data_IF_338302606909
#
_entry.id   IF_338302606909
#
_cell.length_a   1.000
_cell.length_b   1.000
_cell.length_c   1.000
_cell.angle_alpha   90.00
_cell.angle_beta   90.00
_cell.angle_gamma   90.00
#
_symmetry.space_group_name_H-M   'P 1'
#
loop_
_entity.id
_entity.type
_entity.pdbx_description
1 polymer ?
#
# COMPACT_ATOMS: atom_id res chain seq x y z
N UNK A 1 33.16 6.65 31.49
CA UNK A 1 32.37 5.87 30.41
C UNK A 1 33.77 5.51 29.91
N UNK A 2 34.10 4.19 28.91
CA UNK A 2 35.02 3.54 29.58
C UNK A 2 35.91 4.60 27.74
N UNK A 3 35.39 4.79 26.98
CA UNK A 3 36.24 5.82 25.99
C UNK A 3 36.33 7.27 26.46
N UNK A 4 35.40 7.52 27.15
CA UNK A 4 35.96 8.83 27.70
C UNK A 4 36.51 9.26 29.00
N UNK A 5 36.98 7.68 29.43
CA UNK A 5 37.86 7.64 30.81
C UNK A 5 39.41 7.78 29.89
N UNK A 6 39.64 6.97 28.85
CA UNK A 6 40.70 6.84 28.13
C UNK A 6 41.10 8.05 27.71
N UNK A 7 40.43 9.12 26.88
CA UNK A 7 40.32 10.31 26.49
C UNK A 7 41.32 10.98 27.41
N UNK A 8 40.27 10.95 28.29
CA UNK A 8 40.32 11.72 29.91
C UNK A 8 42.16 11.45 30.59
N UNK A 9 42.54 10.30 30.21
CA UNK A 9 43.37 9.87 31.01
C UNK A 9 44.79 10.01 30.13
N UNK A 10 44.43 10.27 28.66
CA UNK A 10 45.74 10.29 27.27
C UNK A 10 46.24 11.88 26.88
N UNK A 11 44.46 12.63 27.32
CA UNK A 11 44.68 13.99 27.33
C UNK A 11 45.54 14.52 28.27
N UNK A 12 45.62 13.90 29.55
CA UNK A 12 46.75 14.26 30.89
C UNK A 12 47.81 13.87 31.05
N UNK A 13 48.04 12.65 30.14
CA UNK A 13 49.82 11.94 29.89
C UNK A 13 49.79 12.70 29.08
N UNK A 14 49.44 12.96 27.43
CA UNK A 14 50.16 14.26 26.63
C UNK A 14 50.61 15.25 26.79
N UNK A 15 49.70 15.85 27.55
CA UNK A 15 49.65 17.40 27.63
C UNK A 15 49.13 18.00 26.33
N UNK A 16 48.33 16.88 25.49
CA UNK A 16 47.44 17.67 24.05
C UNK A 16 45.90 18.22 24.85
N UNK A 17 45.84 19.21 25.13
CA UNK A 17 44.62 20.12 24.96
C UNK A 17 43.29 19.28 24.59
N UNK A 18 43.83 19.60 23.27
CA UNK A 18 42.44 19.46 22.02
C UNK A 18 42.32 17.54 21.79
N UNK A 19 43.16 16.36 22.27
CA UNK A 19 42.74 15.45 22.24
C UNK A 19 41.94 14.40 22.30
N UNK A 20 41.18 14.35 21.30
CA UNK A 20 39.68 13.60 21.36
C UNK A 20 39.68 12.23 20.61
N UNK A 21 38.88 11.44 20.99
CA UNK A 21 38.69 10.26 20.11
C UNK A 21 37.43 10.34 19.31
N UNK A 22 38.37 9.90 18.14
CA UNK A 22 36.76 9.79 16.90
C UNK A 22 36.89 8.40 16.21
N UNK A 23 35.56 8.45 15.64
CA UNK A 23 35.46 7.25 14.89
C UNK A 23 35.07 7.04 13.24
N UNK A 24 35.75 6.50 12.29
CA UNK A 24 35.28 6.63 11.36
C UNK A 24 35.03 4.83 11.10
N UNK A 25 34.44 4.41 9.94
CA UNK A 25 34.21 3.09 9.08
C UNK A 25 35.39 2.64 8.75
N UNK A 26 36.54 3.14 8.42
CA UNK A 26 37.45 3.06 7.61
C UNK A 26 38.94 2.39 8.69
N UNK A 27 38.69 3.37 9.32
CA UNK A 27 40.03 3.57 10.56
C UNK A 27 39.58 3.28 11.66
N UNK A 28 38.10 2.62 11.73
CA UNK A 28 38.19 2.25 13.42
C UNK A 28 37.82 4.04 14.41
N UNK A 29 38.02 3.18 15.56
CA UNK A 29 38.37 4.40 16.56
C UNK A 29 39.92 4.87 16.55
N UNK A 30 40.23 6.17 16.89
CA UNK A 30 41.64 7.12 17.00
C UNK A 30 41.46 8.30 17.83
N UNK A 31 42.88 8.53 17.90
CA UNK A 31 42.71 9.75 18.59
C UNK A 31 43.52 10.81 17.26
N UNK A 32 42.35 11.85 17.16
CA UNK A 32 42.96 12.73 16.44
C UNK A 32 43.88 13.66 17.12
N UNK A 33 44.91 13.93 16.16
CA UNK A 33 45.96 14.94 17.03
C UNK A 33 46.48 15.63 15.53
N UNK A 34 46.25 17.20 15.99
CA UNK A 34 46.80 18.59 14.66
C UNK A 34 48.38 17.96 14.42
N UNK A 35 48.71 18.58 13.85
CA UNK A 35 50.17 18.78 13.13
C UNK A 35 50.45 19.61 13.99
N UNK A 36 50.30 20.36 14.90
CA UNK A 36 51.13 21.23 15.83
C UNK A 36 51.42 20.97 17.20
N UNK A 37 50.84 19.44 17.30
CA UNK A 37 50.99 18.51 18.65
C UNK A 37 51.70 17.11 18.01
N UNK A 38 52.05 17.37 17.12
CA UNK A 38 52.90 15.41 16.70
C UNK A 38 53.95 15.27 17.26
N UNK A 39 54.88 16.77 18.08
CA UNK A 39 56.01 16.31 19.18
C UNK A 39 55.56 15.90 20.62
N UNK A 40 54.67 16.03 20.76
CA UNK A 40 53.85 15.31 22.06
C UNK A 40 52.98 14.45 22.15
N UNK A 41 53.19 13.14 20.80
CA UNK A 41 52.30 12.32 20.71
C UNK A 41 53.63 11.14 21.64
N UNK A 42 52.65 10.58 22.13
CA UNK A 42 53.57 9.31 23.36
C UNK A 42 54.38 8.28 22.45
N UNK A 43 55.01 7.77 22.69
CA UNK A 43 55.59 6.56 21.82
C UNK A 43 54.73 5.12 21.89
N UNK A 44 53.46 5.37 22.84
CA UNK A 44 53.13 3.88 22.62
C UNK A 44 51.71 4.28 21.64
N UNK A 45 51.52 5.29 21.15
CA UNK A 45 50.81 5.60 20.16
C UNK A 45 51.06 5.17 18.84
N UNK A 46 50.22 4.21 17.85
CA UNK A 46 50.52 3.78 16.90
C UNK A 46 50.04 4.71 15.49
N UNK A 47 51.06 5.09 14.55
CA UNK A 47 50.18 5.72 13.25
C UNK A 47 48.95 4.91 12.67
N UNK A 48 48.21 5.39 12.63
CA UNK A 48 46.39 5.16 11.79
C UNK A 48 46.73 5.09 10.15
N UNK A 49 46.75 6.98 10.25
CA UNK A 49 46.26 7.45 8.96
C UNK A 49 47.08 8.82 9.17
N UNK A 50 47.69 9.44 7.89
CA UNK A 50 48.10 10.89 7.94
C UNK A 50 46.92 11.28 7.09
N UNK A 51 46.86 12.86 7.47
CA UNK A 51 45.65 13.55 7.03
C UNK A 51 46.71 14.98 6.80
N UNK A 52 45.89 15.67 5.49
CA UNK A 52 46.46 17.20 5.71
C UNK A 52 46.93 18.28 6.53
N UNK A 53 45.81 18.39 7.78
CA UNK A 53 46.12 18.95 8.65
C UNK A 53 46.51 18.16 9.93
N UNK A 54 46.56 17.28 10.14
CA UNK A 54 46.61 16.38 11.16
C UNK A 54 46.73 14.85 10.91
N UNK A 55 46.85 13.79 12.38
CA UNK A 55 47.30 12.56 11.94
C UNK A 55 46.01 11.52 13.09
N UNK A 56 45.98 10.52 12.46
CA UNK A 56 45.46 9.84 13.50
C UNK A 56 45.92 8.22 14.13
N UNK A 57 45.44 8.03 14.95
CA UNK A 57 46.68 7.31 15.98
C UNK A 57 45.60 6.13 17.28
N UNK A 58 46.80 5.41 16.89
CA UNK A 58 45.43 4.07 17.78
C UNK A 58 46.52 4.02 18.58
N UNK A 59 45.76 3.12 20.46
CA UNK A 59 46.72 3.06 21.46
C UNK A 59 46.24 0.97 21.51
N UNK A 60 47.05 0.22 21.88
CA UNK A 60 47.04 -1.27 22.32
C UNK A 60 45.34 -1.65 23.08
N UNK A 61 45.25 -0.47 24.06
CA UNK A 61 44.08 -0.25 25.00
C UNK A 61 42.51 -0.05 23.83
N UNK A 62 42.86 1.03 23.13
CA UNK A 62 41.61 1.55 22.61
C UNK A 62 41.50 0.46 21.25
N UNK A 63 42.13 -0.13 20.71
CA UNK A 63 42.05 -1.48 19.74
C UNK A 63 41.77 -2.88 20.47
N UNK A 64 41.86 -2.88 22.04
CA UNK A 64 41.27 -3.87 22.53
C UNK A 64 39.98 -3.57 22.46
N UNK A 65 39.21 -2.15 23.12
CA UNK A 65 37.82 -1.81 23.50
C UNK A 65 37.47 -2.01 21.87
N UNK A 66 37.60 -1.67 20.93
CA UNK A 66 37.16 -1.91 19.82
C UNK A 66 36.84 -2.85 19.17
N UNK A 67 38.03 -3.99 19.18
CA UNK A 67 37.50 -5.23 19.29
C UNK A 67 36.49 -5.89 19.88
N UNK A 68 36.32 -5.86 21.24
CA UNK A 68 35.25 -6.40 21.85
C UNK A 68 33.99 -5.77 22.09
N UNK A 69 33.68 -4.38 21.34
CA UNK A 69 32.95 -3.82 21.02
C UNK A 69 32.36 -4.04 19.71
N UNK A 70 32.90 -4.30 18.95
CA UNK A 70 33.01 -5.33 17.12
C UNK A 70 32.10 -6.71 17.19
N UNK A 71 33.00 -7.43 18.17
CA UNK A 71 32.54 -8.72 19.02
C UNK A 71 30.91 -8.66 19.63
N UNK A 72 30.49 -8.00 20.46
CA UNK A 72 29.54 -7.90 20.94
C UNK A 72 28.41 -7.13 20.57
N UNK A 73 28.66 -6.19 19.34
CA UNK A 73 27.57 -6.05 18.31
C UNK A 73 27.40 -6.65 16.95
N UNK A 74 28.09 -8.06 16.64
CA UNK A 74 27.80 -9.33 15.90
C UNK A 74 27.13 -10.00 16.93
N UNK A 75 27.36 -10.47 18.25
CA UNK A 75 26.45 -11.41 18.27
C UNK A 75 25.46 -10.96 19.13
N UNK A 76 25.05 -9.26 19.27
CA UNK A 76 23.99 -8.71 19.66
C UNK A 76 22.64 -8.61 17.93
N UNK A 77 23.70 -8.65 17.18
CA UNK A 77 23.04 -8.36 15.83
C UNK A 77 22.45 -10.22 15.51
N UNK A 78 23.12 -11.07 15.92
CA UNK A 78 23.27 -12.82 15.67
C UNK A 78 22.02 -12.83 16.73
N UNK A 79 22.06 -12.54 17.99
CA UNK A 79 21.04 -12.96 18.63
C UNK A 79 19.59 -12.24 18.97
N UNK A 80 19.77 -11.11 18.09
CA UNK A 80 18.38 -10.33 17.46
C UNK A 80 17.58 -10.91 16.56
N UNK A 81 18.68 -11.84 15.04
CA UNK A 81 17.87 -12.37 14.11
C UNK A 81 17.33 -13.46 14.59
N UNK A 82 18.39 -13.99 15.93
CA UNK A 82 17.67 -15.50 16.15
C UNK A 82 16.04 -15.47 17.04
N UNK A 83 16.52 -14.47 17.68
CA UNK A 83 14.75 -13.99 18.32
C UNK A 83 13.96 -13.79 17.26
N UNK A 84 14.23 -12.84 15.82
CA UNK A 84 13.25 -12.75 15.06
C UNK A 84 12.74 -14.03 14.30
N UNK A 85 13.51 -14.72 13.93
CA UNK A 85 13.11 -15.98 13.51
C UNK A 85 11.97 -16.97 14.52
N UNK A 86 12.69 -17.25 15.84
CA UNK A 86 11.42 -17.96 16.93
C UNK A 86 10.00 -17.06 16.81
N UNK A 87 10.36 -15.72 16.79
CA UNK A 87 9.09 -14.79 16.20
C UNK A 87 7.83 -15.54 14.63
N UNK A 88 9.05 -16.11 14.05
CA UNK A 88 8.08 -16.34 13.19
C UNK A 88 8.00 -17.50 12.70
N UNK A 89 8.65 -18.62 13.28
CA UNK A 89 8.44 -19.81 13.09
C UNK A 89 7.04 -19.95 14.19
N UNK A 90 7.42 -19.28 15.55
CA UNK A 90 5.93 -19.17 16.30
C UNK A 90 4.19 -19.26 15.36
N UNK A 91 4.79 -17.79 14.52
CA UNK A 91 3.38 -17.63 13.56
C UNK A 91 3.09 -17.58 12.47
N UNK A 92 4.41 -18.76 12.32
CA UNK A 92 3.69 -19.92 11.33
C UNK A 92 2.74 -20.66 11.38
N UNK A 93 2.89 -21.34 13.01
CA UNK A 93 1.92 -21.96 13.54
C UNK A 93 -0.03 -21.32 13.15
N UNK A 94 -0.31 -20.11 13.38
CA UNK A 94 -0.83 -19.41 13.24
C UNK A 94 -1.67 -19.43 11.77
N UNK A 95 -1.05 -19.42 10.59
CA UNK A 95 -1.25 -18.96 9.03
C UNK A 95 -2.91 -19.19 8.95
N UNK A 96 -2.94 -20.52 8.86
CA UNK A 96 -4.38 -20.93 8.73
C UNK A 96 -5.79 -20.15 9.46
N UNK A 97 -5.54 -19.94 10.81
CA UNK A 97 -6.33 -18.91 11.54
C UNK A 97 -6.26 -17.12 10.87
N UNK A 98 -5.09 -17.33 10.35
CA UNK A 98 -4.82 -15.72 10.40
C UNK A 98 -5.34 -15.57 8.65
N UNK A 99 -5.10 -16.45 8.06
CA UNK A 99 -5.70 -16.55 6.90
C UNK A 99 -7.46 -16.31 6.84
N UNK A 100 -8.05 -17.38 7.54
CA UNK A 100 -9.33 -17.55 7.98
C UNK A 100 -9.83 -15.78 8.28
N UNK A 101 -9.39 -15.48 9.27
CA UNK A 101 -9.43 -14.01 9.68
C UNK A 101 -9.61 -13.01 8.65
N UNK A 102 -8.64 -12.86 8.34
CA UNK A 102 -8.42 -12.29 6.88
C UNK A 102 -8.82 -12.41 5.71
N UNK A 103 -9.83 -13.35 5.40
CA UNK A 103 -11.25 -13.13 4.30
C UNK A 103 -12.41 -12.91 5.16
N UNK A 104 -12.05 -13.26 6.65
CA UNK A 104 -13.42 -12.91 7.35
C UNK A 104 -13.71 -11.20 6.75
N UNK A 105 -12.35 -10.76 7.36
CA UNK A 105 -12.23 -9.14 7.35
C UNK A 105 -12.87 -8.88 6.22
N UNK A 106 -12.04 -9.27 5.02
CA UNK A 106 -12.17 -8.93 3.73
C UNK A 106 -13.70 -8.53 2.83
N UNK A 107 -14.57 -9.75 3.91
CA UNK A 107 -15.71 -9.99 3.32
C UNK A 107 -16.89 -8.83 4.15
N UNK A 108 -16.80 -8.86 5.52
CA UNK A 108 -16.63 -7.72 5.71
C UNK A 108 -16.94 -6.14 5.65
N UNK A 109 -15.60 -5.89 5.03
CA UNK A 109 -15.14 -4.96 4.23
C UNK A 109 -15.99 -5.03 3.14
N UNK A 110 -16.21 -5.40 2.24
CA UNK A 110 -16.40 -5.44 0.86
C UNK A 110 -18.29 -5.09 1.06
N UNK A 111 -18.86 -6.33 2.32
CA UNK A 111 -20.25 -6.39 2.02
C UNK A 111 -20.61 -4.89 3.00
N UNK A 112 -19.80 -4.28 3.71
CA UNK A 112 -20.29 -2.72 4.43
C UNK A 112 -19.75 -1.81 3.51
N UNK A 113 -18.87 -2.30 2.35
CA UNK A 113 -18.75 -1.03 1.09
C UNK A 113 -19.90 -1.31 0.16
N UNK A 114 -20.55 -2.09 -0.01
CA UNK A 114 -21.50 -2.36 -1.13
C UNK A 114 -22.79 -1.93 -0.14
N UNK A 115 -23.12 -2.21 1.15
CA UNK A 115 -24.11 -1.09 1.86
C UNK A 115 -24.36 0.16 2.29
N UNK A 116 -23.16 0.56 2.21
CA UNK A 116 -22.83 2.02 2.40
C UNK A 116 -23.22 2.84 1.35
N UNK A 117 -22.11 2.28 -0.10
CA UNK A 117 -22.79 2.83 -1.07
C UNK A 117 -24.26 2.78 -1.90
N UNK A 118 -24.82 1.61 -1.02
CA UNK A 118 -26.33 1.61 -1.59
C UNK A 118 -27.12 2.74 -1.10
N UNK A 119 -26.69 2.35 0.53
CA UNK A 119 -27.90 3.48 1.68
C UNK A 119 -26.87 5.29 0.70
N UNK A 120 -25.83 5.76 0.40
CA UNK A 120 -25.62 6.78 -0.40
C UNK A 120 -26.51 7.33 -1.44
N UNK A 121 -26.05 5.75 -2.45
CA UNK A 121 -26.73 6.26 -3.55
C UNK A 121 -28.19 6.12 -3.94
N UNK A 122 -28.71 5.50 -2.81
CA UNK A 122 -30.23 5.38 -2.70
C UNK A 122 -30.13 3.70 -3.72
N UNK A 123 -29.67 3.07 -3.94
CA UNK A 123 -29.91 1.62 -4.77
C UNK A 123 -30.72 0.24 -4.00
N UNK A 124 -31.15 -0.03 -4.36
CA UNK A 124 -32.65 -1.14 -4.32
C UNK A 124 -31.77 -2.59 -4.55
N UNK A 125 -32.51 -3.06 -3.17
CA UNK A 125 -32.27 -4.70 -3.53
C UNK A 125 -32.83 -5.41 -4.70
N UNK A 126 -31.67 -6.08 -5.33
CA UNK A 126 -32.66 -7.02 -6.67
C UNK A 126 -33.54 -7.91 -6.48
N UNK A 127 -34.31 -8.77 -6.78
CA UNK A 127 -35.40 -9.65 -7.21
C UNK A 127 -34.98 -10.28 -8.59
N UNK A 128 -34.40 -11.70 -8.13
CA UNK A 128 -33.71 -12.75 -9.17
C UNK A 128 -35.74 -13.85 -9.37
N UNK A 129 -36.13 -13.74 -10.41
CA UNK A 129 -36.90 -14.67 -11.41
C UNK A 129 -36.09 -15.61 -11.96
N UNK A 130 -36.94 -16.79 -11.84
CA UNK A 130 -37.02 -18.18 -12.54
C UNK A 130 -37.22 -18.05 -14.16
N UNK A 131 -37.84 -17.18 -14.62
CA UNK A 131 -38.34 -16.58 -15.37
C UNK A 131 -37.68 -16.14 -16.34
N UNK A 132 -37.71 -15.83 -17.64
CA UNK A 132 -36.58 -14.87 -18.86
C UNK A 132 -37.30 -13.48 -18.74
N UNK A 133 -37.44 -12.86 -17.61
CA UNK A 133 -37.85 -11.75 -17.45
C UNK A 133 -37.21 -10.60 -16.92
N UNK A 134 -37.08 -9.36 -17.31
CA UNK A 134 -36.33 -8.17 -17.25
C UNK A 134 -37.26 -7.14 -16.62
N UNK A 135 -36.94 -6.26 -15.69
CA UNK A 135 -38.01 -5.52 -15.24
C UNK A 135 -37.00 -4.66 -14.44
N UNK A 136 -36.35 -3.41 -14.78
CA UNK A 136 -35.75 -1.70 -13.96
C UNK A 136 -37.01 -1.06 -14.39
N UNK A 137 -37.11 -0.62 -13.18
CA UNK A 137 -38.27 0.79 -12.88
C UNK A 137 -36.96 1.82 -12.42
N UNK A 138 -37.00 3.24 -13.36
CA UNK A 138 -36.25 4.22 -13.11
C UNK A 138 -34.56 4.10 -13.00
N UNK A 139 -34.25 3.06 -13.85
CA UNK A 139 -32.66 2.71 -13.69
C UNK A 139 -31.49 3.58 -14.18
N UNK A 140 -30.70 3.39 -13.43
CA UNK A 140 -29.39 4.84 -13.61
C UNK A 140 -28.15 3.99 -13.91
N UNK A 141 -27.72 4.53 -14.44
CA UNK A 141 -26.35 4.37 -14.91
C UNK A 141 -25.01 4.53 -13.72
N UNK A 142 -24.69 3.81 -12.94
CA UNK A 142 -23.96 3.87 -11.68
C UNK A 142 -23.11 4.68 -12.11
N UNK A 143 -21.70 4.88 -12.97
CA UNK A 143 -20.85 5.18 -13.11
C UNK A 143 -21.18 6.88 -13.63
N UNK A 144 -22.32 7.02 -14.66
CA UNK A 144 -22.63 8.33 -15.50
C UNK A 144 -23.51 9.41 -14.75
N UNK A 145 -24.42 8.65 -13.57
CA UNK A 145 -24.81 9.32 -12.42
C UNK A 145 -24.17 10.47 -11.88
N UNK A 146 -22.81 9.29 -11.40
CA UNK A 146 -21.96 10.16 -10.29
C UNK A 146 -20.91 10.96 -11.00
N UNK A 147 -21.01 10.96 -12.44
CA UNK A 147 -19.80 11.94 -13.08
C UNK A 147 -21.09 13.12 -13.18
N UNK A 148 -22.10 13.10 -13.79
CA UNK A 148 -23.15 14.17 -14.20
C UNK A 148 -24.18 14.92 -12.55
N UNK A 149 -23.84 14.25 -11.85
CA UNK A 149 -24.66 14.19 -10.21
C UNK A 149 -26.15 13.72 -10.93
N UNK A 150 -26.83 13.27 -9.50
CA UNK A 150 -28.06 12.41 -9.49
C UNK A 150 -29.33 13.18 -9.89
N UNK A 151 -29.08 14.73 -9.64
CA UNK A 151 -30.53 15.00 -10.44
C UNK A 151 -30.39 15.74 -11.84
N UNK A 152 -28.96 15.38 -12.30
CA UNK A 152 -28.90 15.40 -13.99
C UNK A 152 -28.88 14.25 -14.63
N UNK A 153 -29.05 13.28 -14.32
CA UNK A 153 -29.29 11.83 -14.40
C UNK A 153 -30.63 11.32 -14.83
N UNK A 154 -31.36 11.24 -16.11
CA UNK A 154 -32.56 10.68 -16.51
C UNK A 154 -32.88 9.36 -16.19
N UNK A 155 -33.37 9.21 -15.50
CA UNK A 155 -33.72 7.45 -15.36
C UNK A 155 -34.29 6.46 -16.53
N UNK A 156 -34.31 5.39 -16.46
CA UNK A 156 -34.77 4.52 -17.49
C UNK A 156 -35.20 3.35 -17.42
N UNK A 157 -36.59 3.16 -17.71
CA UNK A 157 -37.34 2.22 -17.31
C UNK A 157 -37.29 0.75 -18.48
N UNK A 158 -36.93 -0.45 -18.07
CA UNK A 158 -36.13 -1.49 -19.08
C UNK A 158 -37.09 -2.58 -18.49
N UNK A 159 -38.01 -2.85 -19.96
CA UNK A 159 -38.60 -4.12 -19.35
C UNK A 159 -38.93 -5.18 -20.84
N UNK A 160 -38.38 -6.54 -20.25
CA UNK A 160 -38.81 -7.77 -21.68
C UNK A 160 -39.32 -8.65 -20.44
N UNK A 161 -40.55 -8.72 -21.17
CA UNK A 161 -41.31 -9.54 -20.85
C UNK A 161 -41.26 -11.12 -21.23
N UNK A 162 -41.66 -12.53 -20.79
CA UNK A 162 -41.70 -13.78 -21.41
C UNK A 162 -41.35 -13.88 -23.16
N UNK A 163 -42.35 -12.81 -23.65
CA UNK A 163 -41.95 -13.01 -25.21
C UNK A 163 -41.07 -11.44 -25.31
N UNK A 164 -40.95 -10.93 -25.06
CA UNK A 164 -39.64 -9.88 -25.44
C UNK A 164 -38.18 -10.96 -25.15
N UNK A 165 -37.42 -10.80 -26.37
CA UNK A 165 -36.05 -11.55 -26.22
C UNK A 165 -35.32 -10.23 -26.85
N UNK A 166 -35.75 -9.15 -27.84
CA UNK A 166 -35.20 -7.93 -28.46
C UNK A 166 -35.97 -6.77 -28.49
N UNK A 167 -34.97 -5.90 -27.82
CA UNK A 167 -35.37 -4.71 -28.12
C UNK A 167 -34.41 -3.65 -28.95
N UNK A 168 -35.25 -3.48 -30.17
CA UNK A 168 -34.59 -2.54 -31.05
C UNK A 168 -34.83 -0.99 -30.73
N UNK A 169 -33.66 -0.41 -30.61
CA UNK A 169 -33.37 1.22 -30.06
C UNK A 169 -32.86 1.91 -30.80
N UNK A 170 -33.83 2.96 -31.15
CA UNK A 170 -33.66 3.87 -32.10
C UNK A 170 -33.32 5.44 -31.39
N UNK A 171 -33.00 6.10 -32.29
CA UNK A 171 -32.72 7.48 -32.14
C UNK A 171 -31.75 8.72 -32.34
N UNK A 172 -31.44 9.84 -32.32
CA UNK A 172 -30.60 10.29 -33.00
C UNK A 172 -29.29 10.21 -31.73
N UNK A 173 -27.73 10.27 -32.93
CA UNK A 173 -26.68 10.18 -31.75
C UNK A 173 -26.45 11.23 -30.89
N UNK A 174 -25.97 10.79 -29.52
CA UNK A 174 -25.96 11.41 -28.42
C UNK A 174 -27.56 10.91 -27.71
N UNK A 175 -27.94 10.55 -28.05
CA UNK A 175 -29.50 9.99 -27.53
C UNK A 175 -29.15 9.36 -26.24
N UNK A 176 -27.98 8.97 -25.81
CA UNK A 176 -28.27 7.61 -24.35
C UNK A 176 -28.26 6.09 -25.04
N UNK A 177 -28.55 5.62 -25.91
CA UNK A 177 -28.56 4.39 -26.85
C UNK A 177 -27.62 3.65 -25.66
N UNK A 178 -26.10 3.98 -26.12
CA UNK A 178 -25.24 3.10 -25.33
C UNK A 178 -24.94 3.36 -24.11
N UNK A 179 -25.63 4.62 -23.52
CA UNK A 179 -25.58 4.50 -21.90
C UNK A 179 -27.02 3.63 -21.43
N UNK A 180 -28.09 3.41 -22.10
CA UNK A 180 -28.70 2.51 -21.68
C UNK A 180 -28.48 1.15 -21.64
N UNK A 181 -27.59 0.95 -22.82
CA UNK A 181 -27.29 -0.69 -23.13
C UNK A 181 -26.51 -0.86 -21.84
N UNK A 182 -25.24 -0.01 -22.00
CA UNK A 182 -24.34 -0.15 -20.52
C UNK A 182 -24.84 0.05 -19.02
N UNK A 183 -25.90 0.47 -19.11
CA UNK A 183 -26.42 0.66 -17.77
C UNK A 183 -27.42 -1.32 -17.32
N UNK A 184 -27.88 -1.65 -18.23
CA UNK A 184 -28.45 -2.53 -18.54
C UNK A 184 -27.94 -3.86 -17.76
N UNK A 185 -26.42 -4.29 -18.46
CA UNK A 185 -25.12 -4.93 -18.52
C UNK A 185 -24.67 -4.82 -16.72
N UNK A 186 -24.63 -3.33 -16.54
CA UNK A 186 -24.04 -3.32 -15.34
C UNK A 186 -24.50 -3.94 -14.14
N UNK A 187 -26.39 -2.80 -14.42
CA UNK A 187 -27.50 -3.61 -12.88
C UNK A 187 -27.32 -5.31 -13.30
N UNK A 188 -27.22 -5.88 -14.16
CA UNK A 188 -26.83 -7.73 -14.22
C UNK A 188 -25.35 -7.82 -13.19
N UNK A 189 -24.65 -6.89 -13.28
CA UNK A 189 -23.28 -7.82 -12.65
C UNK A 189 -23.40 -7.21 -11.78
N UNK A 190 -23.56 -6.28 -10.93
CA UNK A 190 -24.10 -5.55 -9.48
C UNK A 190 -24.69 -6.64 -9.08
N UNK A 191 -25.97 -6.84 -9.65
CA UNK A 191 -27.10 -7.69 -9.21
C UNK A 191 -26.43 -9.12 -8.43
N UNK A 192 -25.34 -9.27 -9.63
CA UNK A 192 -25.75 -11.28 -9.57
C UNK A 192 -23.70 -10.85 -8.75
N UNK A 193 -23.07 -10.25 -8.64
CA UNK A 193 -22.24 -10.23 -7.12
C UNK A 193 -22.62 -10.18 -6.02
N UNK A 194 -23.94 -9.48 -5.81
CA UNK A 194 -24.63 -9.21 -4.63
C UNK A 194 -24.98 -8.07 -4.29
N UNK A 195 -24.78 -7.44 -5.08
CA UNK A 195 -24.85 -5.85 -4.47
C UNK A 195 -25.95 -5.09 -4.88
N UNK A 196 -26.30 -3.90 -4.27
CA UNK A 196 -27.58 -3.55 -4.41
C UNK A 196 -27.63 -2.74 -6.13
N UNK A 197 -28.22 -2.80 -6.50
CA UNK A 197 -28.64 -1.99 -8.01
C UNK A 197 -29.31 0.00 -7.86
N UNK A 198 -28.77 0.23 -9.28
CA UNK A 198 -29.67 1.36 -9.43
C UNK A 198 -30.71 1.86 -10.06
N UNK A 199 -31.11 1.53 -8.99
CA UNK A 199 -33.01 1.91 -9.67
C UNK A 199 -34.07 1.94 -8.68
N UNK A 200 -35.08 2.05 -8.95
CA UNK A 200 -35.97 2.22 -7.49
C UNK A 200 -36.56 0.73 -7.54
N UNK A 201 -36.64 -0.08 -9.16
CA UNK A 201 -36.64 -0.87 -8.59
C UNK A 201 -35.94 -2.35 -9.49
N UNK A 202 -35.55 -3.52 -9.30
CA UNK A 202 -34.98 -4.30 -10.15
C UNK A 202 -35.11 -5.57 -10.29
N UNK A 203 -36.28 -6.24 -10.82
CA UNK A 203 -36.25 -7.50 -11.05
C UNK A 203 -35.58 -8.46 -12.53
N UNK A 204 -34.64 -9.39 -12.32
CA UNK A 204 -33.75 -10.02 -13.44
C UNK A 204 -33.64 -11.12 -13.41
N UNK A 205 -33.40 -11.88 -14.34
CA UNK A 205 -32.99 -13.55 -14.31
C UNK A 205 -32.18 -13.57 -13.69
N UNK A 206 -31.31 -14.74 -13.70
CA UNK A 206 -29.47 -15.04 -13.82
C UNK A 206 -29.40 -15.28 -15.33
N UNK A 207 -28.59 -14.52 -15.24
CA UNK A 207 -27.43 -14.25 -16.83
C UNK A 207 -26.67 -15.09 -16.54
N UNK A 208 -26.30 -16.17 -17.36
CA UNK A 208 -24.52 -17.10 -17.84
C UNK A 208 -23.55 -16.17 -18.58
N UNK A 209 -24.36 -15.57 -19.24
CA UNK A 209 -23.34 -14.38 -20.27
C UNK A 209 -23.89 -13.07 -20.45
N UNK A 210 -22.99 -12.05 -21.05
CA UNK A 210 -23.01 -10.93 -21.25
C UNK A 210 -22.35 -10.61 -22.26
N UNK A 211 -23.10 -10.35 -23.70
CA UNK A 211 -22.08 -9.88 -24.89
C UNK A 211 -22.58 -8.79 -25.53
N UNK A 212 -21.22 -8.09 -25.77
CA UNK A 212 -21.68 -6.76 -26.39
C UNK A 212 -20.51 -6.77 -27.61
N UNK A 213 -21.27 -6.02 -28.32
CA UNK A 213 -20.62 -5.51 -29.63
C UNK A 213 -21.05 -3.92 -29.85
N UNK A 214 -20.38 -3.20 -29.20
CA UNK A 214 -20.02 -1.85 -29.41
C UNK A 214 -18.54 -1.25 -29.85
N UNK A 215 -19.01 0.00 -31.30
CA UNK A 215 -18.13 -0.19 -31.82
C UNK A 215 -16.72 0.75 -30.97
N UNK A 216 -15.92 1.02 -31.12
CA UNK A 216 -14.52 1.04 -30.54
C UNK A 216 -14.13 2.59 -29.58
N UNK A 217 -15.14 3.49 -30.60
CA UNK A 217 -15.40 4.83 -29.91
C UNK A 217 -16.48 5.85 -29.33
N UNK A 218 -17.08 4.57 -28.81
CA UNK A 218 -18.11 5.65 -27.55
C UNK A 218 -17.64 5.71 -26.31
N UNK A 219 -16.76 7.13 -26.43
CA UNK A 219 -15.99 7.59 -25.14
C UNK A 219 -17.35 8.15 -24.52
N UNK A 220 -17.46 7.30 -23.19
CA UNK A 220 -18.88 7.83 -22.48
C UNK A 220 -18.60 9.07 -21.53
N UNK A 221 -17.31 9.76 -21.19
CA UNK A 221 -16.99 10.54 -20.68
C UNK A 221 -17.02 11.87 -21.13
N UNK A 222 -16.79 12.15 -22.75
CA UNK A 222 -16.97 13.41 -23.06
C UNK A 222 -18.06 13.36 -23.96
N UNK A 223 -19.03 12.63 -23.40
CA UNK A 223 -20.38 12.66 -24.65
C UNK A 223 -20.68 12.82 -26.44
N UNK A 224 -19.49 12.37 -26.34
CA UNK A 224 -19.24 11.97 -28.05
C UNK A 224 -19.44 10.26 -28.59
N UNK A 225 -20.48 10.49 -29.52
CA UNK A 225 -20.45 9.35 -30.05
C UNK A 225 -20.30 10.30 -32.25
N UNK A 226 -19.53 9.20 -32.06
CA UNK A 226 -19.45 9.31 -33.60
C UNK A 226 -20.39 8.23 -34.46
#
# INVERSE_FOLDING_TARGET
>A
GWIADIEMKERQASGINNLKIDYNKKDGYYFHVTNSNLSLVPDHFFRKATLKNSERYGTAELAKIEGQMLEAREESAQLEYDIFMRIREKVETYIDRLQTLAKAIATVDVLQGLAYVAEKNHYVRPEFASQKVITIQNGRHAVVEKVMGVQEYIPNTIQFNQNTSIQLITGPNMSGKSTYMRQLALTVIMAQMGSYVAADYAKLPIFDAIFTRIGAADDLISGQST
#
